data_IF_916949699330
#
_entry.id   IF_916949699330
#
_cell.length_a   1.000
_cell.length_b   1.000
_cell.length_c   1.000
_cell.angle_alpha   90.00
_cell.angle_beta   90.00
_cell.angle_gamma   90.00
#
_symmetry.space_group_name_H-M   'P 1'
#
loop_
_entity.id
_entity.type
_entity.pdbx_description
1 polymer ?
#
# COMPACT_ATOMS: atom_id res chain seq x y z
N UNK A 1 9.90 31.80 -30.70
CA UNK A 1 8.75 31.31 -31.44
C UNK A 1 8.25 29.86 -31.09
N UNK A 2 7.23 29.72 -30.66
CA UNK A 2 6.74 28.58 -30.76
C UNK A 2 5.94 27.51 -31.95
N UNK A 3 7.06 26.65 -31.97
CA UNK A 3 7.30 25.75 -33.07
C UNK A 3 6.63 24.23 -32.97
N UNK A 4 5.18 23.53 -32.97
CA UNK A 4 5.07 22.17 -33.04
C UNK A 4 5.39 21.32 -32.30
N UNK A 5 4.38 20.47 -31.38
CA UNK A 5 3.41 19.40 -31.35
C UNK A 5 3.76 18.16 -32.32
N UNK A 6 4.16 17.02 -31.69
CA UNK A 6 3.21 16.39 -31.32
C UNK A 6 2.54 15.51 -32.84
N UNK A 7 3.49 13.95 -33.02
CA UNK A 7 3.09 12.68 -33.54
C UNK A 7 3.93 12.00 -33.85
N UNK A 8 4.37 10.80 -33.94
CA UNK A 8 5.20 9.78 -34.15
C UNK A 8 5.16 9.00 -32.76
N UNK A 9 4.52 8.00 -32.76
CA UNK A 9 4.44 6.65 -31.84
C UNK A 9 5.31 6.12 -32.20
N UNK A 10 5.34 4.91 -30.86
CA UNK A 10 6.03 3.71 -30.21
C UNK A 10 5.51 3.04 -29.49
N UNK A 11 3.95 2.67 -29.56
CA UNK A 11 3.47 1.63 -28.58
C UNK A 11 4.33 0.33 -28.76
N UNK A 12 5.49 -0.16 -28.43
CA UNK A 12 5.81 -1.92 -28.25
C UNK A 12 6.49 -1.97 -27.22
N UNK A 13 6.65 -2.79 -26.10
CA UNK A 13 7.63 -3.47 -25.82
C UNK A 13 6.99 -3.33 -24.31
N UNK A 14 6.34 -4.35 -23.40
CA UNK A 14 6.36 -4.45 -22.18
C UNK A 14 7.49 -4.58 -21.65
N UNK A 15 8.24 -4.23 -20.40
CA UNK A 15 9.23 -4.72 -19.68
C UNK A 15 8.32 -4.99 -18.29
N UNK A 16 8.43 -6.54 -18.14
CA UNK A 16 7.98 -6.97 -17.02
C UNK A 16 7.77 -6.62 -16.04
N UNK A 17 6.83 -6.55 -15.32
CA UNK A 17 6.48 -6.20 -13.44
C UNK A 17 6.99 -7.48 -13.04
N UNK A 18 8.85 -7.80 -13.10
CA UNK A 18 9.22 -8.18 -12.03
C UNK A 18 9.71 -7.29 -10.93
N UNK A 19 8.35 -7.04 -10.31
CA UNK A 19 8.40 -6.19 -9.10
C UNK A 19 8.05 -7.59 -8.11
N UNK A 20 9.29 -7.93 -7.13
CA UNK A 20 8.96 -9.23 -6.82
C UNK A 20 7.49 -9.71 -5.83
N UNK A 21 6.67 -10.62 -6.25
CA UNK A 21 5.76 -11.30 -4.72
C UNK A 21 6.81 -11.25 -3.65
N UNK A 22 7.16 -10.07 -2.82
CA UNK A 22 7.33 -10.20 -1.62
C UNK A 22 5.91 -10.73 -1.02
N UNK A 23 5.89 -11.97 -1.03
CA UNK A 23 5.25 -12.96 -0.27
C UNK A 23 4.60 -12.04 1.19
N UNK A 24 3.11 -11.55 0.75
CA UNK A 24 1.90 -10.87 1.62
C UNK A 24 2.00 -12.41 3.05
N UNK A 25 2.71 -12.15 3.75
CA UNK A 25 2.88 -13.23 4.68
C UNK A 25 1.17 -13.13 5.36
N UNK A 26 0.57 -14.13 5.29
CA UNK A 26 -1.49 -14.36 5.14
C UNK A 26 -1.03 -15.03 7.23
N UNK A 27 -0.46 -14.80 7.57
CA UNK A 27 -0.04 -14.99 9.00
C UNK A 27 0.15 -13.83 9.71
N UNK A 28 0.23 -12.66 9.40
CA UNK A 28 0.62 -11.29 9.98
C UNK A 28 -0.26 -11.08 11.17
N UNK A 29 -0.42 -10.82 12.38
CA UNK A 29 -0.87 -10.59 13.57
C UNK A 29 -1.22 -9.27 13.07
N UNK A 30 -2.63 -8.90 13.05
CA UNK A 30 -3.10 -7.34 12.89
C UNK A 30 -3.95 -7.25 14.43
N UNK A 31 -3.03 -6.54 15.60
CA UNK A 31 -4.00 -6.43 16.93
C UNK A 31 -4.72 -4.94 16.91
N UNK A 32 -4.45 -4.54 15.97
CA UNK A 32 -5.50 -3.41 15.51
C UNK A 32 -6.79 -3.72 15.26
N UNK A 33 -7.85 -3.20 16.24
CA UNK A 33 -9.34 -3.45 16.63
C UNK A 33 -9.87 -1.80 16.08
N UNK A 34 -9.36 -1.01 16.09
CA UNK A 34 -9.79 0.79 16.06
C UNK A 34 -10.77 0.68 14.77
N UNK A 35 -11.42 1.72 14.51
CA UNK A 35 -12.64 2.15 13.48
C UNK A 35 -11.86 2.78 12.50
N UNK A 36 -10.13 3.50 12.81
CA UNK A 36 -9.98 4.43 12.44
C UNK A 36 -8.51 4.31 12.56
N UNK A 37 -7.79 4.63 10.97
CA UNK A 37 -6.50 4.53 10.50
C UNK A 37 -5.47 5.22 11.41
N UNK A 38 -4.54 4.43 11.90
CA UNK A 38 -3.41 4.56 13.07
C UNK A 38 -2.58 5.71 12.49
N UNK A 39 -1.92 6.68 12.94
CA UNK A 39 -0.80 7.64 12.87
C UNK A 39 0.45 6.17 12.34
N UNK A 40 1.50 7.20 11.45
CA UNK A 40 2.31 6.69 11.76
C UNK A 40 3.57 5.99 12.79
N UNK A 41 3.63 5.48 12.99
CA UNK A 41 4.36 4.20 14.21
C UNK A 41 6.15 4.18 13.38
N UNK A 42 6.84 4.88 13.84
CA UNK A 42 8.22 4.00 13.97
C UNK A 42 8.86 3.70 14.87
N UNK A 43 9.15 2.14 14.21
CA UNK A 43 10.20 1.09 15.31
C UNK A 43 10.95 0.72 14.14
N UNK A 44 12.40 0.57 15.45
CA UNK A 44 13.39 -0.62 14.82
C UNK A 44 13.87 0.20 13.15
N UNK A 45 13.72 1.48 12.87
CA UNK A 45 14.21 1.90 11.60
C UNK A 45 12.85 1.46 10.54
N UNK A 46 11.84 1.05 10.87
CA UNK A 46 10.52 0.40 10.00
C UNK A 46 9.68 1.94 10.72
N UNK A 47 8.70 2.20 9.36
CA UNK A 47 7.67 3.00 9.82
C UNK A 47 6.65 1.92 9.41
N UNK A 48 5.21 1.57 10.43
CA UNK A 48 4.38 1.07 10.47
C UNK A 48 3.20 2.05 10.44
N UNK A 49 2.08 1.37 9.64
CA UNK A 49 1.02 1.92 9.50
C UNK A 49 -0.31 1.40 9.74
N UNK A 50 -1.50 1.14 10.14
CA UNK A 50 -2.54 0.57 10.12
C UNK A 50 -3.87 1.59 9.33
N UNK A 51 -4.29 1.38 8.20
CA UNK A 51 -5.13 1.50 7.14
C UNK A 51 -6.64 1.16 7.62
N UNK A 52 -7.15 1.60 8.28
CA UNK A 52 -8.65 1.38 8.00
C UNK A 52 -9.60 2.11 6.33
N UNK A 53 -10.25 1.07 5.88
CA UNK A 53 -10.85 1.18 4.62
C UNK A 53 -12.24 0.44 4.66
N UNK A 54 -13.19 0.94 4.59
CA UNK A 54 -14.20 0.37 3.91
C UNK A 54 -14.13 -0.67 2.33
N UNK A 55 -14.07 -1.31 2.23
CA UNK A 55 -13.94 -2.36 1.22
C UNK A 55 -12.68 -3.49 1.06
N UNK A 56 -12.35 -3.83 0.30
CA UNK A 56 -10.73 -4.97 0.42
C UNK A 56 -9.95 -4.13 -0.56
N UNK A 57 -10.18 -2.86 -0.71
CA UNK A 57 -8.80 -2.22 -1.83
C UNK A 57 -7.62 -1.33 -1.26
N UNK A 58 -6.47 -2.89 -0.87
CA UNK A 58 -5.72 -2.35 -0.24
C UNK A 58 -4.51 -2.56 -1.43
N UNK A 59 -3.43 -1.39 -1.57
CA UNK A 59 -3.03 -1.71 -2.97
C UNK A 59 -1.49 -2.07 -2.37
N UNK A 60 -0.80 -3.63 -2.67
CA UNK A 60 0.28 -4.29 -2.16
C UNK A 60 1.41 -3.15 -2.18
N UNK A 61 1.90 -2.07 -2.55
CA UNK A 61 2.84 -1.22 -2.90
C UNK A 61 2.00 0.20 -3.06
N UNK A 62 2.40 1.21 -2.18
CA UNK A 62 2.09 2.89 -1.99
C UNK A 62 3.39 3.62 -1.55
N UNK A 63 3.91 4.54 -2.73
CA UNK A 63 5.00 5.15 -2.54
C UNK A 63 4.20 6.45 -1.88
N UNK A 64 3.90 7.02 -0.41
CA UNK A 64 3.49 8.23 0.34
C UNK A 64 4.82 8.73 0.94
N UNK A 65 4.62 10.35 0.56
CA UNK A 65 5.56 11.39 1.75
C UNK A 65 7.30 10.49 1.53
N UNK A 66 7.25 10.33 0.07
CA UNK A 66 8.66 9.59 -0.28
C UNK A 66 9.17 7.79 0.76
N UNK A 67 8.10 7.55 1.41
CA UNK A 67 8.28 6.16 1.64
C UNK A 67 8.07 5.52 0.83
N UNK A 68 8.39 4.04 0.73
CA UNK A 68 7.55 2.91 -0.13
C UNK A 68 7.15 2.05 1.24
N UNK A 69 5.58 2.07 1.04
CA UNK A 69 4.68 1.17 2.09
C UNK A 69 4.26 0.09 1.49
N UNK A 70 4.72 -1.41 1.91
CA UNK A 70 4.29 -2.13 1.41
C UNK A 70 3.21 -2.56 2.32
N UNK A 71 2.20 -3.67 1.87
CA UNK A 71 1.02 -4.06 2.89
C UNK A 71 1.54 -5.30 3.03
N UNK A 72 1.44 -5.49 4.42
CA UNK A 72 2.03 -6.75 4.81
C UNK A 72 1.07 -7.97 5.21
N UNK A 73 -0.30 -7.74 5.22
CA UNK A 73 -1.69 -8.50 5.07
C UNK A 73 -2.90 -7.10 5.59
N UNK A 74 -4.41 -8.09 5.69
CA UNK A 74 -5.47 -7.24 5.93
C UNK A 74 -5.99 -8.05 6.66
N UNK A 75 -7.20 -7.37 7.77
CA UNK A 75 -8.15 -8.27 8.51
C UNK A 75 -9.44 -7.77 8.45
N UNK A 76 -10.61 -8.26 8.46
CA UNK A 76 -12.21 -7.35 8.73
C UNK A 76 -12.16 -7.23 10.11
N UNK A 77 -12.38 -6.01 9.98
CA UNK A 77 -12.62 -5.24 11.67
C UNK A 77 -14.05 -5.53 11.36
N UNK A 78 -14.76 -6.70 12.29
CA UNK A 78 -16.12 -6.58 12.28
C UNK A 78 -16.84 -5.53 13.26
N UNK A 79 -15.87 -4.75 14.42
CA UNK A 79 -16.53 -3.81 15.19
C UNK A 79 -16.65 -2.68 14.63
N UNK A 80 -15.68 -2.63 13.31
CA UNK A 80 -16.52 -0.74 12.96
C UNK A 80 -17.26 -1.52 11.60
N UNK A 81 -17.77 -2.41 10.75
CA UNK A 81 -18.86 -2.36 10.25
C UNK A 81 -19.08 -3.66 9.35
N UNK A 82 -19.74 -3.68 8.60
CA UNK A 82 -19.97 -5.43 7.97
C UNK A 82 -19.11 -5.39 6.56
N UNK A 83 -18.23 -4.55 6.46
CA UNK A 83 -17.31 -4.10 5.22
C UNK A 83 -16.27 -3.54 5.69
N UNK A 84 -15.52 -3.53 6.78
CA UNK A 84 -14.64 -2.71 7.10
C UNK A 84 -13.28 -3.69 7.60
N UNK A 85 -12.03 -2.62 6.53
CA UNK A 85 -10.80 -3.71 6.84
C UNK A 85 -10.24 -2.95 7.43
N UNK A 86 -8.73 -3.40 8.07
CA UNK A 86 -7.57 -2.91 8.21
C UNK A 86 -6.48 -3.67 7.41
N UNK A 87 -6.02 -2.34 7.24
CA UNK A 87 -4.30 -3.12 6.29
C UNK A 87 -3.21 -2.70 7.05
N UNK A 88 -2.55 -3.28 7.42
CA UNK A 88 -1.11 -3.40 7.90
C UNK A 88 0.06 -3.14 6.65
N UNK A 89 0.76 -1.72 6.95
CA UNK A 89 1.67 -1.20 5.90
C UNK A 89 3.03 -1.12 6.95
N UNK A 90 3.96 -1.55 6.12
CA UNK A 90 5.19 -1.07 6.72
C UNK A 90 6.27 -0.61 5.75
N UNK A 91 6.84 0.49 5.75
CA UNK A 91 7.47 0.91 4.70
C UNK A 91 8.87 1.33 5.48
N UNK A 92 9.99 1.49 4.88
CA UNK A 92 11.43 1.95 5.37
C UNK A 92 11.57 3.19 4.15
N UNK A 93 12.25 4.34 5.11
CA UNK A 93 12.59 5.47 4.70
C UNK A 93 13.95 5.15 3.56
N UNK A 94 14.08 5.12 2.43
CA UNK A 94 15.42 5.41 2.02
C UNK A 94 16.40 6.16 2.26
#
# INVERSE_FOLDING_TARGET
MFKKLFAGGALAAGIMLTGGIETASANTDIPWNHCYSSSEEFSNGVYTKYLVKDGIVFLDVRNENGIKWHLKGFKKLYVCGMNVYVGKYEGVKP
#
